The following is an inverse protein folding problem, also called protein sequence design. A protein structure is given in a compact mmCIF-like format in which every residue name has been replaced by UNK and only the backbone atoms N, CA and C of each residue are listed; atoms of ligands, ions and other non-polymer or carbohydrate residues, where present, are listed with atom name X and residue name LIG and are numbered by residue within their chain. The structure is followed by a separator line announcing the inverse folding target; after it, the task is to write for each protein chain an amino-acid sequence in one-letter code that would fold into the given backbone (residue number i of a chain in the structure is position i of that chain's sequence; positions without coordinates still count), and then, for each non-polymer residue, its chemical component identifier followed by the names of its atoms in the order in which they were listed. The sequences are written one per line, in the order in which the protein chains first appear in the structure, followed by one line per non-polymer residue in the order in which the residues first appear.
data_IF_127726357981
#
_entry.id   IF_127726357981
#
_cell.length_a   1.000
_cell.length_b   1.000
_cell.length_c   1.000
_cell.angle_alpha   90.00
_cell.angle_beta   90.00
_cell.angle_gamma   90.00
#
_symmetry.space_group_name_H-M   'P 1'
#
loop_
_entity.id
_entity.type
_entity.pdbx_description
1 polymer ?
#
# COMPACT_ATOMS: atom_id res chain seq x y z
N UNK A 1 22.76 -11.82 -4.50
CA UNK A 1 21.34 -11.65 -3.43
C UNK A 1 20.85 -10.21 -3.92
N UNK A 2 19.13 -10.48 -4.50
CA UNK A 2 18.63 -9.87 -5.18
C UNK A 2 17.72 -8.89 -4.18
N UNK A 3 16.89 -8.08 -4.90
CA UNK A 3 16.12 -6.53 -3.41
C UNK A 3 14.47 -7.20 -4.20
N UNK A 4 13.88 -6.75 -3.63
CA UNK A 4 12.48 -6.50 -3.59
C UNK A 4 12.08 -5.30 -3.23
N UNK A 5 11.57 -4.52 -4.25
CA UNK A 5 11.33 -3.09 -4.40
C UNK A 5 9.77 -2.63 -4.04
N UNK A 6 9.57 -3.06 -2.64
CA UNK A 6 8.10 -2.51 -2.42
C UNK A 6 7.26 -1.13 -2.66
N UNK A 7 6.58 -0.56 -3.59
CA UNK A 7 5.82 0.91 -3.76
C UNK A 7 4.58 0.66 -3.54
N UNK A 8 4.74 1.56 -2.55
CA UNK A 8 3.51 1.85 -2.27
C UNK A 8 2.49 2.58 -3.18
N UNK A 9 1.46 2.10 -4.05
CA UNK A 9 0.77 2.60 -4.96
C UNK A 9 0.59 4.23 -5.05
N UNK A 10 0.75 5.08 -5.85
CA UNK A 10 0.67 6.63 -6.31
C UNK A 10 -0.72 6.80 -5.54
N UNK A 11 -1.16 8.50 -5.23
CA UNK A 11 -2.06 8.92 -4.84
C UNK A 11 -2.95 8.94 -5.59
N UNK A 12 -4.13 8.04 -4.56
CA UNK A 12 -5.25 7.40 -5.36
C UNK A 12 -6.20 9.22 -5.27
N UNK A 13 -7.38 8.91 -6.27
CA UNK A 13 -8.16 9.48 -6.26
C UNK A 13 -9.67 9.72 -5.57
N UNK A 14 -8.75 10.45 -4.20
CA UNK A 14 -10.37 10.62 -3.18
C UNK A 14 -11.07 11.47 -3.12
N UNK A 15 -12.30 11.16 -2.56
CA UNK A 15 -13.55 12.09 -2.66
C UNK A 15 -14.31 11.55 -4.80
N UNK A 16 -13.39 10.86 -5.21
CA UNK A 16 -13.65 11.09 -6.70
C UNK A 16 -15.08 9.66 -6.79
N UNK A 17 -16.02 9.23 -7.70
CA UNK A 17 -16.80 8.36 -8.07
C UNK A 17 -15.62 7.03 -8.13
N UNK A 18 -15.00 6.90 -8.36
CA UNK A 18 -13.65 5.75 -8.40
C UNK A 18 -13.12 6.24 -7.47
N UNK A 19 -12.77 5.67 -6.47
CA UNK A 19 -11.68 5.96 -5.37
C UNK A 19 -10.60 5.41 -5.95
N UNK A 20 -10.21 3.92 -6.27
CA UNK A 20 -9.66 2.66 -6.42
C UNK A 20 -8.50 3.61 -8.05
N UNK A 21 -8.60 4.61 -8.59
CA UNK A 21 -7.71 4.93 -9.81
C UNK A 21 -6.78 5.78 -8.88
N UNK A 22 -5.63 6.56 -9.69
CA UNK A 22 -4.38 7.20 -9.21
C UNK A 22 -5.27 8.46 -9.71
N UNK A 23 -5.01 10.01 -8.67
CA UNK A 23 -5.02 11.25 -9.16
C UNK A 23 -4.04 11.50 -10.19
N UNK A 24 -4.18 12.73 -10.64
CA UNK A 24 -3.36 12.98 -11.73
C UNK A 24 -1.87 13.37 -10.99
N UNK A 25 -1.84 14.06 -9.35
CA UNK A 25 -0.60 13.64 -8.99
C UNK A 25 -0.02 12.10 -8.64
N UNK A 26 -0.98 11.30 -8.51
CA UNK A 26 -0.56 9.89 -8.38
C UNK A 26 0.46 9.70 -9.60
N UNK A 27 0.04 9.80 -10.61
CA UNK A 27 0.68 9.58 -12.12
C UNK A 27 2.07 10.04 -12.28
N UNK A 28 1.97 11.34 -11.66
CA UNK A 28 3.17 12.20 -11.72
C UNK A 28 4.29 11.36 -11.06
N UNK A 29 3.84 11.49 -9.73
CA UNK A 29 4.46 10.37 -8.55
C UNK A 29 5.12 9.00 -8.95
N UNK A 30 4.55 8.50 -9.65
CA UNK A 30 4.67 7.10 -10.77
C UNK A 30 5.63 7.32 -11.68
N UNK A 31 5.72 8.38 -12.40
CA UNK A 31 6.66 8.91 -13.13
C UNK A 31 8.05 8.96 -13.03
N UNK A 32 8.19 10.23 -11.86
CA UNK A 32 9.18 10.77 -10.89
C UNK A 32 9.99 9.11 -10.53
N UNK A 33 9.33 8.27 -10.06
CA UNK A 33 9.60 6.53 -9.70
C UNK A 33 10.66 5.86 -10.44
N UNK A 34 9.31 5.69 -11.58
CA UNK A 34 9.97 5.16 -12.77
C UNK A 34 11.62 5.86 -13.12
N UNK A 35 11.39 7.52 -13.26
CA UNK A 35 13.24 7.93 -13.99
C UNK A 35 13.66 7.63 -12.97
N UNK A 36 13.78 7.72 -11.63
CA UNK A 36 14.00 7.60 -10.20
C UNK A 36 14.67 5.68 -10.42
N UNK A 37 14.04 4.91 -11.10
CA UNK A 37 14.47 3.25 -10.72
C UNK A 37 15.42 3.26 -12.53
N UNK A 38 15.08 3.56 -13.10
CA UNK A 38 15.83 3.13 -14.45
C UNK A 38 17.44 3.34 -14.71
N UNK A 39 18.10 3.86 -13.71
CA UNK A 39 19.16 4.05 -13.69
C UNK A 39 19.89 3.49 -12.77
N UNK A 40 19.33 2.78 -12.25
CA UNK A 40 19.90 2.02 -10.43
C UNK A 40 19.59 0.27 -10.33
N UNK A 41 18.42 -0.09 -11.51
CA UNK A 41 18.04 -1.52 -11.02
C UNK A 41 17.75 -2.06 -12.59
N UNK A 42 17.91 -2.79 -13.48
CA UNK A 42 17.45 -3.57 -14.13
C UNK A 42 16.18 -4.81 -13.74
N UNK A 43 15.20 -4.60 -14.02
CA UNK A 43 13.95 -4.87 -13.13
C UNK A 43 13.82 -6.41 -13.89
N UNK A 44 13.68 -7.41 -13.43
CA UNK A 44 13.52 -8.77 -13.97
C UNK A 44 12.15 -9.22 -13.96
N UNK A 45 11.31 -8.51 -12.98
CA UNK A 45 9.48 -8.87 -12.90
C UNK A 45 8.78 -7.61 -12.18
N UNK A 46 7.90 -8.02 -12.52
CA UNK A 46 6.95 -6.55 -12.38
C UNK A 46 5.83 -7.80 -11.08
N UNK A 47 5.54 -7.39 -10.11
CA UNK A 47 4.38 -8.04 -9.35
C UNK A 47 3.51 -6.68 -8.54
N UNK A 48 2.21 -7.08 -8.65
CA UNK A 48 1.80 -6.11 -7.59
C UNK A 48 -0.21 -6.84 -7.38
N UNK A 49 -0.95 -5.81 -6.18
CA UNK A 49 -2.27 -6.32 -6.02
C UNK A 49 -2.68 -6.07 -7.45
N UNK A 50 -4.54 -6.74 -7.66
CA UNK A 50 -4.68 -6.30 -8.72
C UNK A 50 -5.84 -5.15 -8.48
N UNK A 51 -5.81 -4.64 -7.71
CA UNK A 51 -6.49 -3.17 -7.52
C UNK A 51 -5.98 -2.03 -8.49
N UNK A 52 -6.93 -1.29 -8.90
CA UNK A 52 -6.62 -0.12 -10.30
C UNK A 52 -5.39 0.25 -10.00
N UNK A 53 -5.49 0.75 -9.12
CA UNK A 53 -3.98 1.72 -7.98
C UNK A 53 -2.98 1.27 -8.17
N UNK A 54 -3.05 -0.15 -8.03
CA UNK A 54 -1.75 -1.07 -8.49
C UNK A 54 -1.15 -1.28 -9.80
N UNK A 55 -2.42 -1.35 -10.47
CA UNK A 55 -2.02 -1.37 -12.19
C UNK A 55 -1.54 0.12 -12.90
N UNK A 56 -2.41 0.93 -12.57
CA UNK A 56 -2.22 2.38 -12.87
C UNK A 56 -0.75 2.68 -12.25
N UNK A 57 0.09 2.26 -10.94
CA UNK A 57 1.02 2.93 -10.50
C UNK A 57 2.13 1.87 -11.91
N UNK A 58 2.05 0.69 -11.82
CA UNK A 58 3.19 0.27 -12.39
C UNK A 58 3.08 0.99 -13.96
N UNK A 59 1.67 1.50 -14.47
CA UNK A 59 1.54 2.29 -16.11
C UNK A 59 2.54 3.49 -15.93
N UNK A 60 2.63 4.07 -15.10
CA UNK A 60 3.19 5.49 -14.53
C UNK A 60 4.48 5.32 -14.66
N UNK A 61 4.95 4.21 -13.70
CA UNK A 61 6.20 3.95 -13.73
C UNK A 61 7.08 3.25 -14.54
N UNK A 62 6.41 2.64 -15.78
CA UNK A 62 6.70 2.52 -16.73
C UNK A 62 6.91 3.39 -18.10
N UNK A 63 6.11 4.30 -17.60
CA UNK A 63 6.16 5.71 -18.64
C UNK A 63 7.20 6.40 -18.15
N UNK A 64 7.64 6.86 -16.73
CA UNK A 64 9.32 7.54 -16.64
C UNK A 64 10.13 6.02 -16.77
N UNK A 65 10.47 5.01 -16.48
CA UNK A 65 11.64 4.49 -16.31
C UNK A 65 11.75 4.27 -17.93
N UNK A 66 11.08 4.61 -19.11
CA UNK A 66 11.81 5.10 -20.29
C UNK A 66 12.17 3.71 -21.68
N UNK A 67 12.10 2.47 -20.61
CA UNK A 67 12.06 1.52 -21.66
C UNK A 67 11.00 -0.19 -20.90
N UNK A 68 11.08 -0.46 -22.17
CA UNK A 68 9.81 -1.66 -22.39
C UNK A 68 10.45 -2.41 -20.94
N UNK A 69 9.02 -2.68 -20.14
CA UNK A 69 9.19 -3.35 -18.47
C UNK A 69 8.22 -4.68 -18.71
N UNK A 70 8.60 -5.90 -18.06
CA UNK A 70 8.15 -6.83 -18.09
C UNK A 70 6.28 -6.92 -17.43
N UNK A 71 5.54 -7.57 -18.03
CA UNK A 71 4.53 -7.68 -17.68
C UNK A 71 3.74 -7.76 -15.97
N UNK A 72 3.16 -7.36 -15.61
CA UNK A 72 2.92 -7.05 -14.21
C UNK A 72 1.98 -8.58 -13.90
N UNK A 73 2.68 -9.58 -12.63
CA UNK A 73 2.15 -10.57 -12.59
C UNK A 73 1.59 -9.98 -11.20
N UNK A 74 -0.04 -10.81 -11.26
CA UNK A 74 -1.10 -10.27 -10.13
C UNK A 74 -1.00 -11.66 -8.46
N UNK A 75 -0.42 -10.66 -7.71
CA UNK A 75 -0.34 -11.91 -6.28
C UNK A 75 -1.62 -10.84 -5.52
N UNK A 76 -3.03 -11.38 -5.27
CA UNK A 76 -4.12 -11.25 -4.98
C UNK A 76 -3.68 -10.83 -3.23
N UNK A 77 -2.93 -11.47 -2.83
CA UNK A 77 -2.39 -11.42 -1.49
C UNK A 77 -1.68 -10.46 -1.16
N UNK A 78 -1.46 -9.16 -2.40
CA UNK A 78 -0.65 -8.00 -1.75
C UNK A 78 -1.48 -6.81 -1.95
N UNK A 79 -2.86 -7.39 -1.91
CA UNK A 79 -4.24 -6.23 -1.48
C UNK A 79 -4.67 -5.84 -0.30
N UNK A 80 -4.44 -4.34 -0.43
CA UNK A 80 -5.36 -3.54 0.49
C UNK A 80 -6.29 -4.53 1.65
N UNK A 81 -6.30 -4.30 3.11
CA UNK A 81 -7.45 -5.16 3.52
C UNK A 81 -9.46 -3.66 3.07
N UNK A 82 -10.30 -4.47 2.92
CA UNK A 82 -11.18 -4.09 2.65
C UNK A 82 -11.70 -2.79 3.63
N UNK A 83 -11.07 -1.83 3.79
CA UNK A 83 -11.05 -0.21 4.78
C UNK A 83 -12.79 0.24 4.67
N UNK A 84 -13.61 -0.30 3.46
CA UNK A 84 -15.00 0.39 3.43
C UNK A 84 -15.76 -0.87 5.06
N UNK A 85 -15.44 -2.13 4.86
CA UNK A 85 -16.12 -3.21 5.76
C UNK A 85 -15.91 -2.82 7.04
N UNK A 86 -14.69 -2.20 6.89
CA UNK A 86 -14.16 -2.20 8.74
C UNK A 86 -14.42 -1.12 8.95
N UNK A 87 -14.80 0.39 8.31
CA UNK A 87 -15.15 1.34 8.73
C UNK A 87 -17.41 0.93 9.71
N UNK A 88 -17.51 0.40 8.48
CA UNK A 88 -18.81 0.15 8.19
C UNK A 88 -19.15 -1.13 9.50
N UNK A 89 -18.53 -1.59 10.14
CA UNK A 89 -18.45 -2.50 11.44
C UNK A 89 -18.55 -1.70 12.73
N UNK A 90 -17.78 -0.64 12.53
CA UNK A 90 -17.86 0.03 14.05
C UNK A 90 -19.06 1.14 13.72
N UNK A 91 -20.00 1.80 12.34
CA UNK A 91 -20.19 2.52 12.17
C UNK A 91 -21.42 2.23 10.79
N UNK A 92 -22.18 0.80 11.57
CA UNK A 92 -23.26 0.49 10.47
C UNK A 92 -24.08 1.59 9.24
N UNK A 93 -24.70 2.59 9.95
CA UNK A 93 -25.02 3.30 9.40
C UNK A 93 -24.39 3.86 8.68
N UNK A 94 -23.31 4.18 8.15
CA UNK A 94 -22.27 4.60 7.53
C UNK A 94 -22.19 4.13 5.84
N UNK A 95 -22.86 2.98 5.92
CA UNK A 95 -23.18 2.05 4.69
C UNK A 95 -24.14 2.48 3.63
N UNK A 96 -24.52 3.75 3.86
CA UNK A 96 -25.28 4.74 3.05
C UNK A 96 -24.11 5.61 2.98
N UNK A 97 -24.16 6.06 2.54
CA UNK A 97 -22.62 7.39 1.68
C UNK A 97 -23.57 8.48 2.21
N UNK A 98 -24.88 8.82 1.97
CA UNK A 98 -25.66 10.47 2.46
C UNK A 98 -25.57 10.50 3.86
N UNK A 99 -26.09 9.26 4.50
CA UNK A 99 -25.94 9.38 6.47
C UNK A 99 -24.40 9.63 6.60
N UNK A 100 -23.50 8.83 6.00
CA UNK A 100 -22.10 9.35 6.48
C UNK A 100 -21.91 11.07 6.54
N UNK A 101 -21.97 11.56 4.82
CA UNK A 101 -21.97 12.68 4.36
C UNK A 101 -22.85 13.80 5.31
N UNK A 102 -23.85 13.25 5.66
CA UNK A 102 -24.32 14.19 6.79
C UNK A 102 -23.62 14.30 8.18
N UNK A 103 -23.43 13.37 8.52
CA UNK A 103 -22.70 13.15 10.09
C UNK A 103 -21.49 13.59 9.61
N UNK A 104 -20.89 13.39 8.58
CA UNK A 104 -19.35 14.26 8.95
C UNK A 104 -19.52 15.84 8.42
N UNK A 105 -20.77 16.15 8.20
CA UNK A 105 -21.08 17.40 7.96
C UNK A 105 -21.30 18.12 9.24
N UNK A 106 -21.51 17.46 9.73
CA UNK A 106 -21.73 17.81 11.48
C UNK A 106 -20.87 18.63 12.25
N UNK A 107 -19.60 18.06 12.14
CA UNK A 107 -18.51 18.19 12.64
C UNK A 107 -17.48 19.45 12.11
N UNK A 108 -16.99 20.26 13.22
CA UNK A 108 -15.98 21.46 12.75
C UNK A 108 -14.79 21.33 11.50
N UNK A 109 -14.58 19.85 11.89
CA UNK A 109 -13.56 19.17 10.71
C UNK A 109 -14.11 18.06 10.14
N UNK A 110 -15.05 17.89 9.30
CA UNK A 110 -15.30 16.67 8.49
C UNK A 110 -13.93 15.43 8.63
N UNK A 111 -13.09 16.10 7.64
CA UNK A 111 -12.01 15.20 7.19
C UNK A 111 -11.17 14.64 8.54
N UNK A 112 -11.03 15.25 10.01
CA UNK A 112 -10.10 14.75 11.02
C UNK A 112 -11.39 13.95 11.66
N UNK A 113 -12.61 14.22 11.76
CA UNK A 113 -13.74 13.41 12.43
C UNK A 113 -13.81 11.77 11.18
N UNK A 114 -13.94 12.14 10.07
CA UNK A 114 -13.74 10.82 9.48
C UNK A 114 -12.13 10.01 9.67
N UNK A 115 -10.96 10.54 10.23
CA UNK A 115 -10.13 10.44 10.48
C UNK A 115 -9.71 9.34 12.20
N UNK A 116 -10.89 10.42 12.89
CA UNK A 116 -10.43 10.03 14.09
C UNK A 116 -11.67 8.37 14.16
N UNK A 117 -12.66 8.70 13.17
CA UNK A 117 -13.63 7.40 13.11
C UNK A 117 -12.67 5.76 12.87
N UNK A 118 -12.20 6.33 11.28
CA UNK A 118 -11.30 5.51 10.69
C UNK A 118 -10.05 4.55 12.01
N UNK A 119 -9.17 5.68 12.34
CA UNK A 119 -7.95 4.90 13.37
C UNK A 119 -9.25 4.35 14.53
N UNK A 120 -10.50 4.30 14.70
CA UNK A 120 -11.22 3.67 15.70
C UNK A 120 -11.44 2.12 15.54
N UNK A 121 -11.66 2.21 14.28
CA UNK A 121 -12.62 1.26 13.60
C UNK A 121 -10.95 0.29 13.43
N UNK A 122 -9.93 0.54 12.60
CA UNK A 122 -8.88 -0.27 12.30
C UNK A 122 -8.40 -1.07 13.95
N UNK A 123 -8.61 -0.13 14.79
CA UNK A 123 -7.74 -0.18 16.33
C UNK A 123 -8.93 -1.36 16.61
N UNK A 124 -10.70 -1.35 16.72
CA UNK A 124 -11.48 -2.71 16.59
C UNK A 124 -11.23 -3.84 16.14
N UNK A 125 -10.47 -3.78 14.74
CA UNK A 125 -10.53 -4.86 13.87
C UNK A 125 -9.06 -5.56 14.11
N UNK A 126 -7.88 -4.92 14.37
CA UNK A 126 -6.22 -5.21 15.15
C UNK A 126 -6.79 -6.60 16.20
N UNK A 127 -7.85 -5.24 17.08
CA UNK A 127 -8.08 -6.30 18.18
C UNK A 127 -8.45 -7.73 18.69
N UNK A 128 -8.90 -8.26 17.46
CA UNK A 128 -9.28 -9.61 17.11
C UNK A 128 -10.29 -9.73 18.10
N UNK A 129 -11.38 -9.24 19.52
CA UNK A 129 -12.51 -9.39 20.18
C UNK A 129 -13.63 -9.38 19.12
N UNK A 130 -13.57 -8.94 17.35
CA UNK A 130 -14.80 -9.12 17.09
C UNK A 130 -14.64 -9.81 15.82
N UNK A 131 -13.74 -10.34 15.70
CA UNK A 131 -13.15 -11.56 14.63
C UNK A 131 -14.20 -11.82 13.66
N UNK A 132 -15.34 -12.58 13.78
CA UNK A 132 -16.88 -13.35 13.71
C UNK A 132 -17.59 -12.48 12.74
N UNK A 133 -17.21 -10.93 13.54
CA UNK A 133 -17.61 -9.74 12.49
C UNK A 133 -17.22 -9.37 11.31
N UNK A 134 -16.25 -10.09 10.54
CA UNK A 134 -15.23 -9.37 9.65
C UNK A 134 -14.98 -10.49 8.68
N UNK A 135 -15.31 -10.09 7.11
CA UNK A 135 -15.08 -11.20 6.08
C UNK A 135 -13.51 -11.31 6.25
N UNK A 136 -12.37 -11.05 6.52
CA UNK A 136 -11.02 -10.50 6.63
C UNK A 136 -10.46 -10.33 8.25
N UNK A 137 -10.36 -11.14 9.14
CA UNK A 137 -10.03 -10.79 9.91
C UNK A 137 -8.20 -10.22 9.72
N UNK A 138 -7.57 -9.47 11.43
CA UNK A 138 -6.53 -9.00 11.07
C UNK A 138 -5.41 -10.34 11.00
N UNK A 139 -5.84 -11.28 11.61
CA UNK A 139 -4.40 -12.71 11.81
C UNK A 139 -5.00 -12.90 10.05
N UNK A 140 -6.00 -13.29 9.46
CA UNK A 140 -6.33 -13.57 7.90
C UNK A 140 -5.18 -12.75 7.08
N UNK A 141 -5.67 -11.36 7.20
CA UNK A 141 -5.35 -10.28 6.62
C UNK A 141 -3.60 -10.39 6.66
N UNK A 142 -2.88 -10.38 7.80
CA UNK A 142 -1.75 -10.58 8.15
C UNK A 142 -1.19 -12.02 7.81
N UNK A 143 -1.51 -13.23 7.38
CA UNK A 143 -0.97 -14.55 7.00
C UNK A 143 -1.15 -14.11 5.84
N UNK A 144 -2.31 -13.72 4.60
CA UNK A 144 -2.61 -13.39 3.37
C UNK A 144 -1.19 -12.80 3.16
N UNK A 145 -1.06 -11.94 3.43
CA UNK A 145 0.34 -10.66 2.87
C UNK A 145 1.37 -11.59 2.71
N UNK A 146 2.19 -12.10 4.10
CA UNK A 146 2.89 -13.17 4.46
C UNK A 146 3.12 -14.60 3.32
N UNK A 147 1.90 -14.88 2.58
CA UNK A 147 1.97 -16.10 1.89
C UNK A 147 2.32 -15.33 0.60
N UNK A 148 1.69 -14.11 0.45
CA UNK A 148 2.16 -13.73 -0.93
C UNK A 148 3.53 -13.06 -1.24
N UNK A 149 4.05 -12.69 -0.23
CA UNK A 149 5.90 -12.73 0.25
C UNK A 149 6.33 -13.74 -0.11
N UNK A 150 5.64 -14.64 0.11
CA UNK A 150 6.56 -16.30 0.17
C UNK A 150 6.74 -16.71 -1.73
N UNK A 151 5.36 -16.65 -1.70
CA UNK A 151 5.30 -17.05 -3.36
C UNK A 151 5.83 -15.72 -4.52
N UNK A 152 5.62 -14.41 -4.05
CA UNK A 152 6.55 -13.54 -4.85
C UNK A 152 8.04 -14.18 -5.13
N UNK A 153 8.84 -14.70 -3.81
CA UNK A 153 10.03 -14.63 -3.39
C UNK A 153 10.37 -15.95 -4.29
N UNK A 154 10.04 -16.79 -4.10
CA UNK A 154 9.51 -18.09 -5.32
C UNK A 154 9.69 -17.62 -6.51
N UNK A 155 9.09 -16.99 -6.84
CA UNK A 155 8.43 -16.89 -8.56
C UNK A 155 9.79 -15.62 -8.77
N UNK A 156 10.24 -15.03 -8.04
CA UNK A 156 10.76 -13.76 -8.13
C UNK A 156 12.74 -14.53 -8.55
N UNK A 157 13.22 -15.94 -7.94
CA UNK A 157 14.20 -16.54 -8.29
C UNK A 157 15.07 -16.01 -8.94
N UNK A 158 15.64 -14.87 -7.75
CA UNK A 158 16.70 -14.27 -7.14
C UNK A 158 16.78 -13.37 -8.33
N UNK A 159 15.68 -12.65 -8.91
CA UNK A 159 16.11 -11.51 -9.63
C UNK A 159 15.43 -10.20 -8.83
N UNK A 160 16.18 -9.22 -9.28
CA UNK A 160 15.28 -8.14 -8.59
C UNK A 160 14.39 -7.19 -9.29
N UNK A 161 12.97 -7.19 -8.56
CA UNK A 161 11.95 -6.91 -8.96
C UNK A 161 11.25 -5.96 -7.95
N UNK A 162 9.74 -5.07 -8.97
CA UNK A 162 9.31 -4.16 -8.13
C UNK A 162 8.12 -4.75 -7.87
N UNK A 163 7.10 -4.05 -6.77
CA UNK A 163 6.05 -4.53 -6.00
C UNK A 163 5.40 -3.61 -6.29
N UNK A 164 4.04 -3.28 -6.52
CA UNK A 164 3.09 -2.45 -6.67
C UNK A 164 1.93 -2.66 -5.67
N UNK A 165 1.87 -2.22 -4.34
CA UNK A 165 1.40 -2.72 -3.46
C UNK A 165 0.28 -1.50 -2.66
N UNK A 166 -0.16 -1.84 -1.64
CA UNK A 166 -0.91 -1.06 -0.23
C UNK A 166 0.23 -0.63 0.62
N UNK A 167 -0.11 0.10 1.96
CA UNK A 167 0.30 0.83 2.67
C UNK A 167 0.15 -0.57 4.28
N UNK A 168 -1.29 -1.15 4.13
CA UNK A 168 -1.10 -2.23 4.77
C UNK A 168 -0.62 -3.32 4.53
N UNK A 169 -0.30 -4.22 3.53
CA UNK A 169 0.92 -5.08 3.29
C UNK A 169 2.18 -5.02 3.72
N UNK A 170 2.36 -3.50 3.51
CA UNK A 170 4.24 -2.59 3.62
C UNK A 170 4.24 -3.29 4.86
N UNK A 171 3.09 -2.24 5.75
CA UNK A 171 3.24 -2.75 6.85
C UNK A 171 3.30 -3.80 7.60
N UNK A 172 2.43 -5.13 7.13
CA UNK A 172 2.59 -6.32 7.73
C UNK A 172 3.84 -6.99 7.43
N UNK A 173 4.55 -7.15 6.53
CA UNK A 173 5.93 -7.11 5.58
C UNK A 173 7.06 -6.54 6.26
N UNK A 174 6.99 -5.46 6.94
CA UNK A 174 7.59 -4.66 8.30
C UNK A 174 7.37 -5.03 9.41
N UNK A 175 6.31 -5.46 9.84
CA UNK A 175 5.87 -6.33 11.20
C UNK A 175 6.94 -7.54 11.26
N UNK A 176 6.60 -8.42 10.16
CA UNK A 176 6.76 -9.58 9.89
C UNK A 176 8.81 -10.01 10.02
N UNK A 177 9.18 -8.90 9.50
CA UNK A 177 10.72 -8.72 9.09
C UNK A 177 11.46 -8.10 10.32
N UNK A 178 10.66 -7.31 11.12
CA UNK A 178 11.36 -6.55 12.18
C UNK A 178 10.70 -6.88 13.51
N UNK A 179 9.74 -7.97 13.52
CA UNK A 179 8.79 -8.14 14.75
C UNK A 179 8.25 -7.10 15.50
N UNK A 180 7.59 -6.66 15.08
CA UNK A 180 7.02 -5.06 15.21
C UNK A 180 5.36 -5.51 15.88
N UNK A 181 5.13 -5.08 16.81
CA UNK A 181 3.52 -5.46 17.73
C UNK A 181 2.89 -4.49 16.53
N UNK A 182 1.26 -5.18 16.73
CA UNK A 182 0.38 -5.14 16.11
C UNK A 182 0.34 -3.48 16.06
N UNK A 183 -0.07 -2.54 17.24
CA UNK A 183 0.30 -1.23 17.88
C UNK A 183 1.19 -0.60 16.82
N UNK A 184 2.39 -1.31 16.47
CA UNK A 184 3.56 -0.21 16.17
C UNK A 184 3.13 -0.63 14.25
N UNK A 185 2.66 -1.58 14.18
CA UNK A 185 2.74 -1.71 12.87
C UNK A 185 1.51 -0.50 12.13
N UNK A 186 0.32 -0.39 13.06
CA UNK A 186 -0.80 0.72 13.05
C UNK A 186 0.00 2.05 12.56
N UNK A 187 1.04 2.16 13.72
CA UNK A 187 2.06 3.70 13.39
C UNK A 187 2.77 3.48 12.26
N UNK A 188 3.37 2.36 11.81
CA UNK A 188 4.24 2.48 10.71
C UNK A 188 3.39 2.85 9.50
N UNK A 189 2.42 2.01 9.13
CA UNK A 189 1.72 1.68 8.55
C UNK A 189 0.91 3.73 7.84
N UNK A 190 0.30 4.31 9.01
CA UNK A 190 0.23 5.55 8.97
C UNK A 190 1.37 6.84 7.92
N UNK A 191 2.60 6.36 8.26
CA UNK A 191 3.51 7.43 7.79
C UNK A 191 4.13 6.72 6.34
N UNK A 192 3.66 5.87 5.61
CA UNK A 192 4.24 5.12 4.23
C UNK A 192 3.62 5.91 3.54
N UNK A 193 4.53 6.88 2.77
CA UNK A 193 4.22 7.61 1.51
C UNK A 193 4.04 6.93 0.32
N UNK A 194 3.16 8.23 -0.41
CA UNK A 194 2.71 7.28 -2.13
C UNK A 194 4.53 7.32 -2.53
N UNK A 195 4.12 6.35 -3.48
CA UNK A 195 5.21 5.65 -4.12
C UNK A 195 6.55 5.57 -3.54
N UNK A 196 6.24 5.90 -2.22
CA UNK A 196 7.62 5.41 -1.21
C UNK A 196 8.10 3.78 -1.83
N UNK A 197 9.33 3.66 -1.80
CA UNK A 197 10.22 2.26 -1.78
C UNK A 197 10.50 1.62 -0.59
N UNK A 198 10.32 0.69 -0.02
CA UNK A 198 10.88 -0.17 0.86
C UNK A 198 11.57 -1.40 0.28
N UNK A 199 13.22 -1.48 0.48
CA UNK A 199 13.64 -2.43 -0.08
C UNK A 199 13.90 -3.48 0.34
N UNK A 200 13.38 -4.79 0.09
CA UNK A 200 13.61 -5.99 0.67
C UNK A 200 14.92 -6.76 0.41
N UNK A 201 16.15 -7.24 0.92
CA UNK A 201 17.26 -7.86 0.45
C UNK A 201 16.81 -9.19 0.85
N UNK A 202 16.78 -10.07 -0.30
CA UNK A 202 16.36 -12.31 -0.19
C UNK A 202 17.43 -12.44 -0.64
N UNK A 203 17.68 -14.00 0.03
CA UNK A 203 18.55 -15.07 -0.72
C UNK A 203 17.85 -16.29 -0.58
N UNK A 204 16.97 -17.08 -0.80
CA UNK A 204 16.32 -18.14 -1.08
C UNK A 204 14.93 -17.91 -0.03
N UNK A 205 15.25 -18.41 1.42
CA UNK A 205 14.39 -18.06 2.72
C UNK A 205 14.81 -16.90 3.32
N UNK A 206 15.63 -16.48 3.09
CA UNK A 206 16.44 -15.33 4.21
C UNK A 206 15.94 -13.99 3.76
N UNK A 207 15.21 -13.26 4.22
CA UNK A 207 15.12 -11.63 3.99
C UNK A 207 15.61 -11.16 5.11
N UNK A 208 15.58 -9.73 4.50
CA UNK A 208 16.33 -8.46 5.36
C UNK A 208 15.76 -7.14 5.31
N UNK A 209 15.10 -6.46 5.69
CA UNK A 209 14.60 -4.91 5.27
C UNK A 209 15.62 -4.43 5.39
N UNK A 210 16.15 -3.70 4.21
CA UNK A 210 16.97 -2.53 4.15
C UNK A 210 17.06 -1.36 4.26
N UNK A 211 15.88 -1.14 3.50
CA UNK A 211 15.07 0.32 3.65
C UNK A 211 13.66 0.33 3.89
N UNK A 212 13.37 1.45 4.33
CA UNK A 212 11.97 1.53 5.07
C UNK A 212 11.08 3.18 4.43
N UNK A 213 10.42 2.68 3.41
CA UNK A 213 9.86 4.41 3.11
C UNK A 213 10.11 5.25 2.78
N UNK A 214 11.25 4.99 1.71
CA UNK A 214 12.29 5.53 1.15
C UNK A 214 11.61 6.84 -0.06
N UNK A 215 11.04 8.15 0.09
CA UNK A 215 10.09 9.09 -1.59
C UNK A 215 11.89 9.86 -1.43
N UNK A 216 12.76 9.55 -0.82
CA UNK A 216 13.39 11.42 -1.42
C UNK A 216 13.62 11.30 -3.04
N UNK A 217 13.42 10.30 -4.34
CA UNK A 217 12.75 10.96 -5.32
C UNK A 217 11.89 12.04 -5.24
N UNK A 218 10.84 11.58 -4.72
CA UNK A 218 9.58 13.03 -4.76
C UNK A 218 10.26 14.03 -4.21
N UNK A 219 10.70 14.11 -2.98
CA UNK A 219 11.82 15.19 -2.62
C UNK A 219 12.64 16.17 -3.52
N UNK A 220 13.26 15.33 -4.08
CA UNK A 220 14.64 16.02 -5.19
C UNK A 220 13.79 16.44 -6.42
N UNK A 221 12.73 15.98 -6.69
CA UNK A 221 11.90 16.42 -8.04
C UNK A 221 11.40 17.76 -7.56
N UNK A 222 10.02 17.47 -6.50
CA UNK A 222 9.05 17.99 -6.47
C UNK A 222 8.87 17.93 -4.70
N UNK A 223 9.25 18.79 -3.42
CA UNK A 223 9.12 18.04 -2.23
C UNK A 223 6.91 18.24 -1.97
N UNK A 224 6.43 19.17 -2.70
CA UNK A 224 4.50 19.50 -2.69
C UNK A 224 4.24 17.66 -3.47
N UNK A 225 5.00 16.96 -4.05
CA UNK A 225 4.40 15.41 -4.51
C UNK A 225 4.24 14.24 -3.55
N UNK A 226 5.59 14.96 -2.01
CA UNK A 226 4.95 13.97 -0.81
C UNK A 226 4.14 14.03 -0.61
N UNK A 227 3.42 12.55 -0.49
CA UNK A 227 1.60 12.24 0.03
C UNK A 227 1.55 11.13 1.05
N UNK A 228 0.80 11.27 2.02
CA UNK A 228 0.15 10.08 2.77
C UNK A 228 -0.91 9.42 2.74
N UNK A 229 -1.99 9.97 1.73
CA UNK A 229 -3.18 9.16 1.43
C UNK A 229 -3.80 9.03 -0.37
#
# INVERSE_FOLDING_TARGET
MATIYLVRHGQASFGKENYDQLSKRGWEQGKVLGRWLADKVELGAIFGGNLQRHRETVEALATGYGTALPDMQVLEGLNEFDHVEVVERLRPEWADKQTMARDLASFPKPARAFQMAFEKAVKRWVSGDYDDEYAETWQGFKQRVNHALDQLTEMADGADVVVSTSGGPIAVIAQNLLELSDQKTLEVNSVIANTSVSRILYSGSRRSLAVFNNYSHLEAENPALVTFR
#
